data_IF_241060933099
#
_entry.id   IF_241060933099
#
_cell.length_a   1.000
_cell.length_b   1.000
_cell.length_c   1.000
_cell.angle_alpha   90.00
_cell.angle_beta   90.00
_cell.angle_gamma   90.00
#
_symmetry.space_group_name_H-M   'P 1'
#
loop_
_entity.id
_entity.type
_entity.pdbx_description
1 polymer ?
#
# COMPACT_ATOMS: atom_id res chain seq x y z
N UNK A 1 8.44 -1.23 11.24
CA UNK A 1 7.63 -1.33 10.15
C UNK A 1 6.18 -1.22 9.95
N UNK A 2 6.30 -0.09 8.48
CA UNK A 2 4.96 0.03 8.56
C UNK A 2 4.60 -0.90 8.03
N UNK A 3 2.69 -1.42 8.83
CA UNK A 3 1.86 -2.27 8.82
C UNK A 3 0.86 -2.26 7.43
N UNK A 4 1.64 -2.30 6.24
CA UNK A 4 1.68 -2.84 5.18
C UNK A 4 0.01 -3.60 5.13
N UNK A 5 -0.88 -2.93 4.33
CA UNK A 5 -2.26 -3.09 4.35
C UNK A 5 -2.76 -3.20 5.41
N UNK A 6 -2.72 -2.01 6.26
CA UNK A 6 -3.25 -1.66 7.31
C UNK A 6 -4.67 -0.82 6.79
N UNK A 7 -5.00 -0.01 5.29
CA UNK A 7 -5.78 0.71 5.07
C UNK A 7 -6.60 -0.33 4.27
N UNK A 8 -5.87 -1.24 3.51
CA UNK A 8 -6.92 -2.35 2.43
C UNK A 8 -7.82 -2.91 3.81
N UNK A 9 -7.52 -3.07 4.78
CA UNK A 9 -8.27 -3.70 5.87
C UNK A 9 -9.70 -2.99 6.49
N UNK A 10 -9.36 -1.72 6.55
CA UNK A 10 -10.15 -0.63 6.96
C UNK A 10 -11.30 -0.26 5.54
N UNK A 11 -10.65 0.42 5.00
CA UNK A 11 -11.43 1.12 4.00
C UNK A 11 -11.79 0.14 2.68
N UNK A 12 -11.22 -1.04 2.69
CA UNK A 12 -11.83 -1.90 1.68
C UNK A 12 -10.99 -1.41 -0.11
N UNK A 13 -11.65 -1.65 -0.89
CA UNK A 13 -10.68 -0.90 -2.38
C UNK A 13 -10.07 0.14 -1.92
N UNK A 14 -10.38 1.69 -1.32
CA UNK A 14 -9.99 2.42 -1.25
C UNK A 14 -8.97 2.60 -0.53
N UNK A 15 -8.49 1.47 0.95
CA UNK A 15 -8.01 1.15 1.75
C UNK A 15 -6.62 0.56 1.01
N UNK A 16 -6.42 -0.45 -0.44
CA UNK A 16 -5.49 -0.80 -0.96
C UNK A 16 -5.01 -0.04 -1.45
N UNK A 17 -5.78 0.99 -2.53
CA UNK A 17 -5.19 2.00 -3.45
C UNK A 17 -4.12 2.74 -2.35
N UNK A 18 -4.68 2.78 -1.22
CA UNK A 18 -3.80 3.80 0.05
C UNK A 18 -2.69 3.28 -0.28
N UNK A 19 -2.58 2.11 0.35
CA UNK A 19 -1.18 0.71 0.81
C UNK A 19 -0.63 1.10 -0.22
N UNK A 20 -0.96 0.68 -1.66
CA UNK A 20 -0.51 0.78 -3.27
C UNK A 20 0.62 2.20 -3.13
N UNK A 21 -0.17 3.29 -2.63
CA UNK A 21 0.62 4.95 -2.98
C UNK A 21 1.31 5.24 -1.70
N UNK A 22 1.54 4.69 -0.92
CA UNK A 22 2.06 5.01 0.55
C UNK A 22 3.19 3.84 -0.15
N UNK A 23 3.55 2.49 -0.34
CA UNK A 23 4.18 1.80 -0.41
C UNK A 23 5.11 2.59 -1.66
N UNK A 24 4.31 2.93 -3.01
CA UNK A 24 5.54 3.20 -3.86
C UNK A 24 5.82 4.44 -3.64
N UNK A 25 5.64 5.71 -3.03
CA UNK A 25 6.85 6.57 -2.30
C UNK A 25 7.68 6.66 -1.38
N UNK A 26 6.83 5.65 -0.35
CA UNK A 26 8.02 5.01 0.73
C UNK A 26 9.42 4.18 -0.37
N UNK A 27 8.95 4.09 -1.39
CA UNK A 27 10.08 2.92 -1.75
C UNK A 27 10.16 3.47 -2.96
N UNK A 28 10.44 5.04 -3.22
CA UNK A 28 11.19 5.66 -4.20
C UNK A 28 10.36 5.82 -5.72
N UNK A 29 9.01 4.92 -5.91
CA UNK A 29 8.67 4.70 -7.30
C UNK A 29 8.48 3.35 -7.56
N UNK A 30 9.06 2.64 -6.88
CA UNK A 30 9.12 0.88 -7.20
C UNK A 30 7.81 0.86 -7.46
N UNK A 31 7.37 -0.08 -8.51
CA UNK A 31 6.36 -1.29 -8.65
C UNK A 31 6.36 -2.08 -7.58
N UNK A 32 4.86 -2.65 -6.72
CA UNK A 32 4.73 -3.58 -5.72
C UNK A 32 5.28 -4.93 -5.97
N UNK A 33 6.30 -5.56 -5.81
CA UNK A 33 6.22 -6.91 -5.52
C UNK A 33 5.12 -7.94 -5.96
N UNK A 34 5.03 -8.67 -7.08
CA UNK A 34 3.84 -9.69 -6.85
C UNK A 34 3.70 -10.25 -5.67
N UNK A 35 2.39 -10.24 -4.40
CA UNK A 35 2.28 -10.87 -3.55
C UNK A 35 1.90 -12.60 -3.66
#
# INVERSE_FOLDING_TARGET
>A
MLDYGFFGRTLGPLGEAMDFVFYWLATGGRMMPPA
#
